data_IF_570355625650
#
_entry.id   IF_570355625650
#
_cell.length_a   1.000
_cell.length_b   1.000
_cell.length_c   1.000
_cell.angle_alpha   90.00
_cell.angle_beta   90.00
_cell.angle_gamma   90.00
#
_symmetry.space_group_name_H-M   'P 1'
#
loop_
_entity.id
_entity.type
_entity.pdbx_description
1 polymer ?
#
# COMPACT_ATOMS: atom_id res chain seq x y z
N UNK A 1 2.92 19.59 -23.14
CA UNK A 1 3.07 18.34 -22.84
C UNK A 1 1.41 18.38 -22.39
N UNK A 2 0.20 17.27 -22.60
CA UNK A 2 -0.96 17.78 -21.67
C UNK A 2 -0.78 16.48 -20.70
N UNK A 3 -0.56 16.77 -19.60
CA UNK A 3 -1.01 15.58 -18.43
C UNK A 3 -2.36 14.88 -18.65
N UNK A 4 -1.92 13.92 -17.73
CA UNK A 4 -3.33 12.84 -17.83
C UNK A 4 -3.63 13.16 -16.60
N UNK A 5 -5.05 13.51 -16.57
CA UNK A 5 -5.72 14.04 -15.53
C UNK A 5 -6.11 13.06 -14.84
N UNK A 6 -6.72 12.17 -15.29
CA UNK A 6 -7.61 10.46 -14.53
C UNK A 6 -6.73 9.34 -15.36
N UNK A 7 -6.33 8.61 -14.00
CA UNK A 7 -5.38 7.33 -14.10
C UNK A 7 -6.97 6.50 -14.00
N UNK A 8 -6.33 4.90 -15.02
CA UNK A 8 -7.25 4.15 -14.55
C UNK A 8 -7.01 3.61 -13.11
N UNK A 9 -7.76 2.54 -12.63
CA UNK A 9 -7.36 1.72 -11.40
C UNK A 9 -6.15 1.30 -11.20
N UNK A 10 -6.02 0.18 -12.58
CA UNK A 10 -4.62 -0.66 -12.53
C UNK A 10 -3.04 0.22 -12.91
N UNK A 11 -3.22 1.46 -13.38
CA UNK A 11 -2.44 2.41 -13.38
C UNK A 11 -2.17 2.95 -11.98
N UNK A 12 -3.05 3.41 -11.24
CA UNK A 12 -2.83 4.06 -10.25
C UNK A 12 -2.33 3.20 -8.54
N UNK A 13 -2.92 1.95 -9.25
CA UNK A 13 -1.96 0.79 -8.47
C UNK A 13 -0.55 0.35 -8.62
N UNK A 14 0.05 0.54 -10.00
CA UNK A 14 1.19 0.23 -10.31
C UNK A 14 1.61 1.31 -9.73
N UNK A 15 1.47 2.61 -9.86
CA UNK A 15 2.58 3.86 -9.13
C UNK A 15 2.24 3.63 -8.17
N UNK A 16 1.41 2.82 -7.45
CA UNK A 16 1.56 2.98 -6.07
C UNK A 16 2.48 1.86 -5.83
N UNK A 17 2.56 0.76 -6.15
CA UNK A 17 3.56 -0.20 -5.97
C UNK A 17 4.86 0.12 -6.43
N UNK A 18 5.17 0.33 -7.23
CA UNK A 18 6.50 0.90 -7.79
C UNK A 18 7.09 2.34 -6.80
N UNK A 19 6.40 3.08 -6.40
CA UNK A 19 7.00 3.86 -5.57
C UNK A 19 6.77 3.13 -3.63
N UNK A 20 6.39 2.11 -3.49
CA UNK A 20 6.43 1.56 -2.23
C UNK A 20 7.98 0.58 -2.47
N UNK A 21 7.98 -0.03 -3.21
CA UNK A 21 9.24 -0.98 -3.79
C UNK A 21 10.20 0.40 -3.62
N UNK A 22 10.42 1.51 -4.23
CA UNK A 22 11.66 2.24 -3.93
C UNK A 22 11.39 2.86 -2.09
N UNK A 23 10.60 3.08 -1.82
CA UNK A 23 10.61 3.41 -0.52
C UNK A 23 10.85 2.22 0.59
N UNK A 24 10.64 1.22 0.18
CA UNK A 24 11.06 0.22 1.03
C UNK A 24 12.92 -0.21 0.49
N UNK A 25 12.73 -0.12 -0.60
CA UNK A 25 14.54 -0.25 -0.77
C UNK A 25 15.33 0.72 -0.03
N UNK A 26 15.21 1.87 0.46
CA UNK A 26 15.62 3.12 0.93
C UNK A 26 15.48 2.65 2.09
N UNK A 27 14.88 2.50 3.04
CA UNK A 27 14.43 1.92 4.24
C UNK A 27 15.23 0.41 4.69
N UNK A 28 15.92 -0.15 3.68
CA UNK A 28 16.86 -1.46 4.07
C UNK A 28 15.95 -2.39 4.09
N UNK A 29 14.80 -2.45 3.40
CA UNK A 29 13.86 -3.73 3.16
C UNK A 29 14.98 -4.38 1.86
N UNK A 30 14.75 -6.03 2.06
CA UNK A 30 15.07 -6.90 0.77
C UNK A 30 13.10 -7.30 0.62
N UNK A 31 12.81 -7.02 -0.89
CA UNK A 31 11.57 -6.61 -1.23
C UNK A 31 11.34 -8.02 -2.49
N UNK A 32 10.43 -8.82 -2.78
CA UNK A 32 9.85 -9.65 -3.41
C UNK A 32 8.56 -9.22 -3.72
N UNK A 33 8.38 -9.05 -5.22
CA UNK A 33 7.04 -8.93 -6.22
C UNK A 33 6.88 -10.50 -6.66
N UNK A 34 5.24 -10.09 -6.41
CA UNK A 34 4.24 -11.15 -6.99
C UNK A 34 4.34 -11.16 -8.11
N UNK A 35 4.98 -12.23 -8.89
CA UNK A 35 5.08 -12.00 -10.55
C UNK A 35 3.59 -12.00 -11.24
N UNK A 36 2.53 -12.31 -10.87
CA UNK A 36 0.93 -12.83 -11.31
C UNK A 36 0.18 -11.31 -10.79
N UNK A 37 -0.73 -11.82 -11.69
CA UNK A 37 -2.05 -10.38 -11.23
C UNK A 37 -2.54 -10.92 -10.27
N UNK A 38 -2.79 -12.05 -9.74
CA UNK A 38 -3.96 -13.05 -8.56
C UNK A 38 -3.10 -12.69 -7.45
N UNK A 39 -3.96 -13.41 -6.58
CA UNK A 39 -3.44 -13.26 -5.11
C UNK A 39 -4.00 -11.60 -4.77
N UNK A 40 -3.75 -11.57 -3.48
CA UNK A 40 -4.14 -11.11 -2.29
C UNK A 40 -2.72 -10.67 -1.53
N UNK A 41 -1.40 -10.79 -2.09
CA UNK A 41 -0.23 -10.74 -1.62
C UNK A 41 1.05 -10.02 -3.20
N UNK A 42 0.54 -8.46 -2.95
CA UNK A 42 1.66 -8.05 -3.67
C UNK A 42 3.24 -7.78 -3.65
N UNK A 43 3.79 -8.09 -2.10
CA UNK A 43 4.89 -7.96 -2.15
C UNK A 43 5.01 -8.91 -0.75
N UNK A 44 6.25 -9.40 -0.87
CA UNK A 44 7.07 -10.21 0.49
C UNK A 44 8.32 -9.10 0.58
N UNK A 45 8.59 -8.83 2.10
CA UNK A 45 9.61 -7.85 2.54
C UNK A 45 10.31 -8.72 3.34
N UNK A 46 11.49 -8.52 3.57
CA UNK A 46 12.36 -8.49 5.32
C UNK A 46 12.79 -7.32 5.34
N UNK A 47 13.28 -7.10 6.45
CA UNK A 47 13.07 -5.51 6.92
C UNK A 47 14.72 -5.97 7.22
N UNK A 48 15.39 -5.04 7.96
CA UNK A 48 16.54 -4.47 8.23
C UNK A 48 16.71 -5.60 9.36
N UNK A 49 16.30 -6.00 10.09
CA UNK A 49 15.89 -6.86 11.60
C UNK A 49 15.87 -8.23 11.10
N UNK A 50 15.74 -8.92 9.39
CA UNK A 50 15.36 -9.99 9.23
C UNK A 50 13.86 -10.65 9.45
N UNK A 51 13.51 -9.73 9.61
CA UNK A 51 11.68 -10.23 9.96
C UNK A 51 10.85 -10.25 8.30
N UNK A 52 9.96 -11.26 8.44
CA UNK A 52 9.16 -10.93 6.79
C UNK A 52 8.28 -10.50 6.94
N UNK A 53 7.80 -9.72 6.10
CA UNK A 53 5.95 -9.13 6.54
C UNK A 53 5.71 -9.51 5.12
N UNK A 54 4.94 -10.23 4.99
CA UNK A 54 3.70 -10.08 3.58
C UNK A 54 2.73 -8.99 3.91
N UNK A 55 2.85 -8.55 2.53
CA UNK A 55 2.05 -6.48 1.99
C UNK A 55 1.42 -6.39 0.90
N UNK A 56 0.29 -5.93 1.23
CA UNK A 56 -0.71 -5.59 0.17
C UNK A 56 -0.35 -4.04 0.05
N UNK A 57 -0.10 -3.75 -0.96
CA UNK A 57 -0.02 -2.02 -1.35
C UNK A 57 -1.44 -1.39 -1.64
N UNK A 58 -1.45 -0.40 -0.90
CA UNK A 58 -3.23 -0.22 -1.34
C UNK A 58 -2.92 1.65 -1.17
N UNK A 59 -3.40 2.06 -2.32
CA UNK A 59 -3.58 3.85 -2.25
C UNK A 59 -4.55 4.08 -1.98
N UNK A 60 -4.37 5.36 -1.04
CA UNK A 60 -5.05 5.98 0.05
C UNK A 60 -6.21 6.39 -0.70
N UNK A 61 -7.23 6.51 -0.31
CA UNK A 61 -8.82 7.65 -0.70
C UNK A 61 -8.34 8.79 0.32
N UNK A 62 -8.66 10.08 0.35
CA UNK A 62 -9.73 10.86 1.08
C UNK A 62 -11.20 11.08 1.99
N UNK A 63 -10.64 10.68 3.06
CA UNK A 63 -12.20 10.96 3.76
C UNK A 63 -12.31 12.19 4.45
N UNK A 64 -13.28 12.55 3.95
CA UNK A 64 -13.75 14.10 4.53
C UNK A 64 -14.97 13.73 5.43
N UNK A 65 -14.89 14.55 6.92
CA UNK A 65 -15.75 14.66 8.13
C UNK A 65 -15.95 15.73 8.02
N UNK A 66 -17.39 16.04 8.48
CA UNK A 66 -18.00 17.10 8.72
C UNK A 66 -17.33 18.25 9.59
N UNK A 67 -16.75 19.43 9.57
CA UNK A 67 -16.09 20.16 10.42
C UNK A 67 -14.73 19.57 10.81
N UNK A 68 -14.27 18.77 10.00
CA UNK A 68 -12.97 18.01 10.32
C UNK A 68 -12.39 18.24 9.11
N UNK A 69 -10.84 17.95 9.61
CA UNK A 69 -9.84 17.53 8.31
C UNK A 69 -10.25 16.50 7.90
N UNK A 70 -10.19 16.40 6.58
CA UNK A 70 -10.04 15.36 5.97
C UNK A 70 -8.30 14.74 5.83
N UNK A 71 -8.55 13.44 6.23
CA UNK A 71 -7.67 12.20 6.31
C UNK A 71 -7.06 11.87 4.81
N UNK A 72 -5.93 10.94 4.63
CA UNK A 72 -6.05 10.02 4.27
C UNK A 72 -5.76 8.29 4.41
N UNK A 73 -6.88 8.00 3.64
CA UNK A 73 -7.05 6.66 4.39
C UNK A 73 -7.25 5.45 3.23
N UNK A 74 -7.49 4.03 4.20
CA UNK A 74 -7.06 2.92 2.86
C UNK A 74 -8.94 2.56 2.44
N UNK A 75 -9.31 2.43 1.78
CA UNK A 75 -10.60 2.68 1.54
C UNK A 75 -11.32 1.09 1.78
N UNK A 76 -10.16 0.15 1.98
CA UNK A 76 -10.66 -1.06 2.25
C UNK A 76 -9.78 -1.83 3.66
N UNK A 77 -10.94 -2.59 3.90
CA UNK A 77 -9.66 -3.32 5.18
C UNK A 77 -9.16 -4.66 4.89
N UNK A 78 -8.26 -5.31 5.77
CA UNK A 78 -7.98 -6.91 4.72
C UNK A 78 -9.22 -7.59 4.94
N UNK A 79 -9.26 -9.06 4.23
CA UNK A 79 -10.35 -9.85 3.88
C UNK A 79 -9.66 -10.93 5.02
N UNK A 80 -10.73 -11.62 5.21
CA UNK A 80 -10.66 -13.05 6.16
C UNK A 80 -9.11 -13.55 5.84
N UNK A 81 -8.90 -13.60 4.82
CA UNK A 81 -7.69 -14.27 3.92
C UNK A 81 -6.47 -13.64 4.53
N UNK A 82 -6.77 -12.67 4.26
CA UNK A 82 -5.38 -11.41 4.55
C UNK A 82 -4.88 -11.56 5.58
N UNK A 83 -6.11 -11.41 6.93
CA UNK A 83 -5.46 -11.35 8.18
C UNK A 83 -5.42 -12.74 8.64
N UNK A 84 -5.77 -13.67 8.02
CA UNK A 84 -4.86 -15.48 8.04
C UNK A 84 -3.60 -15.22 8.48
N UNK A 85 -3.09 -14.72 7.11
CA UNK A 85 -2.06 -15.08 6.58
C UNK A 85 -0.98 -14.42 7.03
N UNK A 86 -1.58 -12.57 7.63
CA UNK A 86 -0.60 -11.88 8.53
C UNK A 86 -0.36 -10.85 7.16
N UNK A 87 -1.09 -10.76 6.55
CA UNK A 87 -1.05 -9.49 5.32
C UNK A 87 -0.93 -8.08 6.23
N UNK A 88 -0.14 -7.50 6.14
CA UNK A 88 -0.06 -5.75 6.47
C UNK A 88 -0.48 -5.20 4.98
N UNK A 89 -0.94 -3.44 5.12
CA UNK A 89 -1.07 -2.96 4.70
C UNK A 89 -0.04 -1.42 4.66
N UNK A 90 0.43 -1.33 3.33
CA UNK A 90 1.15 0.09 3.23
C UNK A 90 0.45 1.00 2.39
N UNK A 91 0.43 2.32 2.51
CA UNK A 91 -0.41 3.01 2.60
C UNK A 91 -0.12 4.43 1.30
N UNK A 92 -0.13 3.87 0.28
CA UNK A 92 0.38 5.12 -0.52
C UNK A 92 -0.15 6.08 -1.13
N UNK A 93 -0.07 7.42 -0.28
CA UNK A 93 -0.41 8.64 -0.39
C UNK A 93 -0.99 9.36 -1.84
N UNK A 94 -1.39 9.47 -2.80
CA UNK A 94 -0.65 9.65 -3.71
C UNK A 94 -0.86 11.44 -3.94
N UNK A 95 -0.88 12.18 -3.03
CA UNK A 95 -0.69 13.45 -2.86
C UNK A 95 0.22 13.80 -2.51
N UNK A 96 0.90 13.43 -1.93
CA UNK A 96 2.44 14.02 -1.14
C UNK A 96 3.47 12.49 -1.95
N UNK A 97 3.18 11.46 -2.30
CA UNK A 97 3.67 10.55 -2.88
C UNK A 97 4.68 9.84 -1.64
N UNK A 98 4.03 9.71 -0.38
CA UNK A 98 4.50 9.08 0.98
C UNK A 98 4.00 7.83 0.92
N UNK A 99 4.28 6.88 2.15
CA UNK A 99 4.01 5.88 2.32
C UNK A 99 4.01 5.79 3.85
N UNK A 100 2.69 5.10 4.24
CA UNK A 100 2.95 4.72 5.45
C UNK A 100 2.28 3.21 5.65
N UNK A 101 2.83 2.60 6.96
CA UNK A 101 2.04 1.26 7.16
C UNK A 101 1.18 1.50 7.72
N UNK A 102 -0.50 0.78 7.70
CA UNK A 102 -1.56 0.46 8.15
C UNK A 102 -1.66 -0.16 9.37
N UNK A 103 -2.24 1.00 10.41
CA UNK A 103 -1.89 0.12 11.76
C UNK A 103 -3.42 -0.29 11.90
N UNK A 104 -3.40 -1.54 12.11
CA UNK A 104 -5.10 -2.69 12.04
C UNK A 104 -5.54 -3.14 13.15
N UNK A 105 -6.30 -2.82 13.49
CA UNK A 105 -6.62 -2.77 15.10
C UNK A 105 -7.55 -3.71 14.88
N UNK A 106 -7.81 -4.89 15.97
CA UNK A 106 -8.62 -5.81 16.71
C UNK A 106 -8.43 -7.31 15.70
N UNK A 107 -6.91 -7.10 15.06
CA UNK A 107 -6.70 -8.11 14.20
C UNK A 107 -7.31 -9.50 13.95
#
# INVERSE_FOLDING_TARGET
MKLIKEKSSSRKGDLAEYYAVTWLWDNGYEVFRNCGCDGFIDLVVRDPKGMVQLVDVKTAGIKRRKNKRAIWQSKSTRTPEQIEAGVGFLLFIPETRKLRWVNHRGK
#
